data_IF_625812405988
#
_entry.id   IF_625812405988
#
_cell.length_a   1.000
_cell.length_b   1.000
_cell.length_c   1.000
_cell.angle_alpha   90.00
_cell.angle_beta   90.00
_cell.angle_gamma   90.00
#
_symmetry.space_group_name_H-M   'P 1'
#
loop_
_entity.id
_entity.type
_entity.pdbx_description
1 polymer ?
#
# COMPACT_ATOMS: atom_id res chain seq x y z
N UNK A 1 -9.52 -0.64 3.51
CA UNK A 1 -9.52 0.41 4.54
C UNK A 1 -8.35 -0.36 5.42
N UNK A 2 -6.94 -0.36 5.49
CA UNK A 2 -6.34 -0.96 6.75
C UNK A 2 -5.28 0.29 7.46
N UNK A 3 -5.70 0.10 9.03
CA UNK A 3 -5.73 1.71 9.76
C UNK A 3 -5.72 2.56 9.05
N UNK A 4 -5.09 3.75 8.65
CA UNK A 4 -5.21 4.92 8.37
C UNK A 4 -5.21 5.17 6.60
N UNK A 5 -4.46 3.95 6.08
CA UNK A 5 -4.41 3.79 4.98
C UNK A 5 -5.87 3.48 3.97
N UNK A 6 -6.52 3.99 2.76
CA UNK A 6 -7.86 3.33 2.20
C UNK A 6 -7.58 3.38 0.95
N UNK A 7 -8.35 2.30 -0.16
CA UNK A 7 -7.92 2.45 -1.86
C UNK A 7 -9.49 2.36 -1.99
N UNK A 8 -9.94 3.26 -3.06
CA UNK A 8 -11.17 3.14 -3.61
C UNK A 8 -10.97 2.86 -4.95
N UNK A 9 -11.97 1.68 -5.27
CA UNK A 9 -11.67 1.03 -6.70
C UNK A 9 -13.12 1.80 -7.53
N UNK A 10 -13.25 2.41 -8.52
CA UNK A 10 -14.37 2.65 -9.36
C UNK A 10 -14.15 2.18 -10.55
N UNK A 11 -15.32 1.84 -11.09
CA UNK A 11 -14.95 2.03 -12.89
C UNK A 11 -14.74 2.79 -13.54
N UNK A 12 -15.81 4.43 -13.15
CA UNK A 12 -15.55 5.46 -13.76
C UNK A 12 -14.96 6.80 -13.23
N UNK A 13 -14.10 7.76 -13.44
CA UNK A 13 -13.32 8.54 -12.97
C UNK A 13 -14.38 9.55 -12.55
N UNK A 14 -15.25 9.98 -12.44
CA UNK A 14 -16.64 11.05 -12.10
C UNK A 14 -17.32 10.16 -10.42
N UNK A 15 -16.85 8.88 -10.12
CA UNK A 15 -17.37 8.55 -9.01
C UNK A 15 -16.31 8.20 -8.10
N UNK A 16 -15.18 8.08 -8.49
CA UNK A 16 -13.78 8.90 -7.73
C UNK A 16 -14.04 10.21 -7.32
N UNK A 17 -14.23 11.01 -7.72
CA UNK A 17 -14.76 12.68 -7.54
C UNK A 17 -15.68 12.81 -6.29
N UNK A 18 -16.64 12.00 -6.55
CA UNK A 18 -17.39 11.55 -5.62
C UNK A 18 -17.27 11.25 -4.26
N UNK A 19 -16.34 9.94 -4.67
CA UNK A 19 -15.60 9.32 -3.30
C UNK A 19 -14.85 9.97 -2.63
N UNK A 20 -14.32 11.19 -3.11
CA UNK A 20 -13.38 12.33 -2.49
C UNK A 20 -14.03 13.33 -1.92
N UNK A 21 -15.21 13.53 -2.51
CA UNK A 21 -16.34 14.88 -1.74
C UNK A 21 -16.49 13.79 -0.35
N UNK A 22 -17.21 12.85 0.14
CA UNK A 22 -17.15 11.81 0.80
C UNK A 22 -16.40 11.55 1.99
N UNK A 23 -15.30 10.87 1.20
CA UNK A 23 -14.41 11.36 2.27
C UNK A 23 -13.90 12.82 3.02
N UNK A 24 -14.02 13.73 1.69
CA UNK A 24 -13.65 15.16 2.31
C UNK A 24 -14.98 15.35 3.80
N UNK A 25 -16.09 15.18 3.28
CA UNK A 25 -17.07 15.39 4.76
C UNK A 25 -16.67 14.57 5.81
N UNK A 26 -16.07 13.25 5.81
CA UNK A 26 -15.52 12.74 6.94
C UNK A 26 -14.81 13.11 7.26
N UNK A 27 -13.64 13.80 6.83
CA UNK A 27 -12.66 14.38 7.73
C UNK A 27 -13.07 15.51 8.06
N UNK A 28 -14.05 16.27 7.92
CA UNK A 28 -14.08 17.54 8.61
C UNK A 28 -15.16 17.45 9.77
N UNK A 29 -15.75 16.35 9.90
CA UNK A 29 -16.67 16.11 10.56
C UNK A 29 -16.09 15.27 11.74
N UNK A 30 -14.79 14.45 11.73
CA UNK A 30 -14.09 13.91 12.56
C UNK A 30 -12.54 14.79 12.56
N UNK A 31 -12.53 15.68 12.31
CA UNK A 31 -11.39 16.36 12.30
C UNK A 31 -10.17 15.46 12.15
N UNK A 32 -10.44 15.18 11.11
CA UNK A 32 -8.96 14.21 10.45
C UNK A 32 -8.27 15.13 9.20
N UNK A 33 -7.09 15.29 9.49
CA UNK A 33 -6.22 15.83 7.68
C UNK A 33 -5.89 14.57 7.00
N UNK A 34 -6.03 15.19 5.59
CA UNK A 34 -5.39 13.99 4.11
C UNK A 34 -3.98 14.85 4.01
N UNK A 35 -3.26 13.71 3.59
CA UNK A 35 -2.07 13.63 3.58
C UNK A 35 -1.85 14.00 1.77
N UNK A 36 -2.78 14.84 1.18
CA UNK A 36 -2.74 14.95 -0.28
C UNK A 36 -1.53 13.96 -1.08
N UNK A 37 -0.17 14.68 -0.77
CA UNK A 37 1.28 14.20 -1.46
C UNK A 37 1.40 13.06 -1.61
N UNK A 38 0.78 12.08 -0.39
CA UNK A 38 0.80 10.62 -0.27
C UNK A 38 -0.22 9.99 -0.97
N UNK A 39 -1.10 10.77 -0.92
CA UNK A 39 -2.28 10.44 -2.13
C UNK A 39 -1.39 9.67 -3.51
N UNK A 40 -2.69 9.09 -4.29
CA UNK A 40 -2.43 8.91 -5.95
C UNK A 40 -4.02 8.44 -6.65
N UNK A 41 -4.34 8.91 -7.80
CA UNK A 41 -5.30 8.48 -8.30
C UNK A 41 -4.24 7.66 -9.88
N UNK A 42 -4.82 6.32 -10.27
CA UNK A 42 -4.50 5.36 -11.03
C UNK A 42 -5.48 5.00 -12.20
N UNK A 43 -5.19 4.93 -13.35
CA UNK A 43 -6.44 4.38 -14.12
C UNK A 43 -5.81 2.68 -14.83
N UNK A 44 -6.73 2.15 -14.22
CA UNK A 44 -6.25 0.37 -15.71
C UNK A 44 -7.43 0.84 -16.53
N UNK A 45 -6.60 0.59 -17.82
CA UNK A 45 -7.65 0.79 -18.96
C UNK A 45 -6.84 0.30 -20.14
N UNK A 46 -7.31 -0.47 -20.88
CA UNK A 46 -6.67 -0.76 -22.43
C UNK A 46 -7.25 0.12 -23.28
N UNK A 47 -8.70 1.07 -22.96
CA UNK A 47 -8.88 1.88 -23.96
C UNK A 47 -8.45 3.31 -24.24
N UNK A 48 -7.79 3.31 -24.86
CA UNK A 48 -7.45 5.25 -25.35
C UNK A 48 -8.50 6.43 -24.61
N UNK A 49 -9.45 6.07 -25.20
CA UNK A 49 -10.80 6.88 -24.71
C UNK A 49 -10.38 7.35 -23.32
N UNK A 50 -10.57 6.17 -22.50
CA UNK A 50 -10.67 6.49 -21.42
C UNK A 50 -9.10 7.18 -20.01
N UNK A 51 -8.21 6.47 -21.02
CA UNK A 51 -6.58 7.16 -20.83
C UNK A 51 -7.00 8.51 -21.24
N UNK A 52 -7.25 8.83 -22.15
CA UNK A 52 -7.29 10.69 -22.87
C UNK A 52 -8.22 11.10 -21.71
N UNK A 53 -9.16 11.01 -21.26
CA UNK A 53 -10.53 11.19 -20.35
C UNK A 53 -9.53 10.83 -19.00
N UNK A 54 -8.69 10.39 -18.70
CA UNK A 54 -8.35 10.40 -17.34
C UNK A 54 -7.02 11.23 -17.28
N UNK A 55 -6.20 11.76 -18.06
CA UNK A 55 -5.30 12.70 -18.68
C UNK A 55 -6.34 13.53 -18.59
N UNK A 56 -7.28 14.55 -18.92
CA UNK A 56 -7.42 15.83 -18.73
C UNK A 56 -8.37 15.86 -17.72
N UNK A 57 -9.05 14.70 -17.15
CA UNK A 57 -9.93 15.05 -15.57
C UNK A 57 -8.99 15.04 -14.72
N UNK A 58 -9.27 16.18 -13.73
CA UNK A 58 -8.76 16.63 -12.36
C UNK A 58 -9.05 15.81 -11.19
N UNK A 59 -8.77 15.46 -10.55
CA UNK A 59 -8.99 14.77 -8.76
C UNK A 59 -8.82 16.03 -7.84
N UNK A 60 -9.98 16.78 -7.49
CA UNK A 60 -9.82 17.71 -6.38
C UNK A 60 -10.49 17.52 -5.11
N UNK A 61 -9.78 18.25 -4.22
CA UNK A 61 -10.42 17.99 -2.57
C UNK A 61 -10.18 19.70 -2.11
N UNK A 62 -10.77 20.38 -1.10
CA UNK A 62 -10.49 21.60 -0.75
C UNK A 62 -9.36 21.90 -0.51
N UNK A 63 -8.43 20.91 0.01
CA UNK A 63 -6.98 21.76 0.30
C UNK A 63 -6.61 21.15 -1.01
N UNK A 64 -6.50 20.60 -2.08
CA UNK A 64 -5.20 20.29 -3.55
C UNK A 64 -6.24 19.31 -4.36
N UNK A 65 -5.16 19.19 -5.20
CA UNK A 65 -5.26 18.55 -6.56
C UNK A 65 -4.68 17.01 -6.24
N UNK A 66 -5.64 15.95 -6.21
CA UNK A 66 -4.22 14.49 -5.74
C UNK A 66 -3.38 14.32 -7.33
N UNK A 67 -2.28 13.66 -6.83
CA UNK A 67 -1.50 13.58 -8.39
C UNK A 67 -2.09 12.69 -8.50
N UNK A 68 -1.94 12.17 -10.18
CA UNK A 68 -2.01 11.27 -10.44
C UNK A 68 -0.70 10.03 -10.58
N UNK A 69 -0.71 9.17 -10.74
CA UNK A 69 1.10 7.97 -10.27
C UNK A 69 0.24 7.13 -11.33
N UNK A 70 1.49 6.23 -11.91
CA UNK A 70 2.03 5.17 -12.76
C UNK A 70 1.96 4.00 -11.84
N UNK A 71 1.98 3.99 -10.51
CA UNK A 71 2.42 2.83 -9.75
C UNK A 71 1.82 3.39 -8.29
N UNK A 72 1.58 2.43 -7.26
CA UNK A 72 0.86 2.02 -5.91
C UNK A 72 1.02 1.22 -5.15
N UNK A 73 1.75 1.83 -4.23
CA UNK A 73 1.53 0.59 -3.30
C UNK A 73 1.36 0.56 -2.21
N UNK A 74 0.09 0.02 -1.25
CA UNK A 74 -0.28 -0.94 -0.64
C UNK A 74 -0.15 -1.84 0.32
N UNK A 75 0.11 -1.73 1.09
CA UNK A 75 0.14 -3.32 2.37
C UNK A 75 1.88 -3.69 1.73
N UNK A 76 2.81 -3.08 1.35
CA UNK A 76 3.89 -3.76 0.52
C UNK A 76 4.01 -4.38 -0.54
N UNK A 77 2.51 -4.42 -1.59
CA UNK A 77 2.45 -5.01 -3.21
C UNK A 77 2.42 -3.88 -3.72
N UNK A 78 2.75 -3.77 -4.92
CA UNK A 78 3.24 -3.04 -5.96
C UNK A 78 2.14 -2.94 -7.04
N UNK A 79 1.25 -1.92 -7.26
CA UNK A 79 0.25 -1.95 -8.30
C UNK A 79 0.60 -0.91 -9.64
N UNK A 80 0.57 -1.35 -10.45
CA UNK A 80 0.83 -0.41 -11.74
C UNK A 80 -0.02 -1.02 -12.71
N UNK A 81 0.06 0.07 -13.92
CA UNK A 81 -1.11 0.37 -15.02
C UNK A 81 -0.81 -0.78 -15.74
N UNK A 82 -0.08 -1.33 -15.78
CA UNK A 82 0.46 -3.07 -16.91
C UNK A 82 -0.27 -4.47 -16.10
N UNK A 83 -1.23 -3.82 -14.88
CA UNK A 83 -1.77 -5.42 -14.21
C UNK A 83 -2.95 -6.48 -14.77
N UNK A 84 -3.45 -6.00 -16.10
CA UNK A 84 -4.16 -6.58 -16.45
C UNK A 84 -3.38 -8.01 -17.51
N UNK A 85 -2.15 -8.04 -17.77
CA UNK A 85 -1.43 -8.67 -17.97
C UNK A 85 -0.77 -9.66 -17.70
N UNK A 86 0.11 -9.35 -16.68
CA UNK A 86 0.91 -10.12 -15.86
C UNK A 86 0.89 -11.46 -15.45
N UNK A 87 0.42 -12.24 -15.04
CA UNK A 87 1.16 -13.80 -15.04
C UNK A 87 2.23 -14.13 -15.17
N UNK A 88 2.99 -13.28 -16.30
CA UNK A 88 4.33 -13.65 -16.39
C UNK A 88 5.08 -12.30 -16.72
N UNK A 89 6.28 -12.49 -15.91
CA UNK A 89 7.12 -11.13 -15.63
C UNK A 89 7.88 -10.91 -17.34
N UNK A 90 7.54 -9.91 -17.65
CA UNK A 90 7.98 -9.13 -18.62
C UNK A 90 9.43 -8.00 -17.98
N UNK A 91 10.37 -8.30 -18.32
CA UNK A 91 11.42 -7.68 -18.27
C UNK A 91 11.62 -6.71 -17.00
N UNK A 92 11.81 -7.83 -15.91
CA UNK A 92 13.14 -7.48 -14.81
C UNK A 92 12.62 -6.13 -13.85
N UNK A 93 11.31 -5.86 -13.68
CA UNK A 93 10.33 -4.77 -13.21
C UNK A 93 9.82 -5.38 -12.66
N UNK A 94 9.03 -5.82 -11.80
CA UNK A 94 8.55 -5.13 -10.76
C UNK A 94 7.46 -6.68 -9.17
N UNK A 95 7.74 -6.15 -8.12
CA UNK A 95 7.32 -6.70 -6.79
C UNK A 95 6.01 -7.39 -7.34
N UNK A 96 6.34 -8.51 -7.63
CA UNK A 96 4.82 -9.36 -7.48
C UNK A 96 4.63 -10.13 -5.97
N UNK A 97 3.28 -10.29 -6.03
CA UNK A 97 3.05 -10.50 -4.47
C UNK A 97 3.78 -11.91 -4.01
N UNK A 98 4.19 -12.73 -5.04
CA UNK A 98 4.76 -13.84 -4.26
C UNK A 98 6.52 -13.52 -3.70
N UNK A 99 6.99 -12.44 -4.81
CA UNK A 99 8.33 -11.80 -4.50
C UNK A 99 8.33 -11.26 -3.17
N UNK A 100 6.86 -10.35 -2.82
CA UNK A 100 6.95 -9.96 -1.85
C UNK A 100 6.44 -10.56 -0.24
N UNK A 101 5.86 -11.85 -0.90
CA UNK A 101 5.68 -12.55 0.48
C UNK A 101 6.95 -14.14 0.69
N UNK A 102 8.14 -13.69 -0.65
CA UNK A 102 9.42 -14.27 -0.70
C UNK A 102 10.33 -13.51 0.26
N UNK A 103 10.15 -12.40 0.26
CA UNK A 103 10.99 -11.10 0.82
C UNK A 103 10.41 -11.26 2.10
N UNK A 104 9.59 -11.02 2.85
CA UNK A 104 8.66 -11.57 3.57
C UNK A 104 9.25 -12.38 4.58
N UNK A 105 9.12 -13.72 4.13
CA UNK A 105 9.84 -15.11 4.75
C UNK A 105 11.42 -14.68 4.55
N UNK A 106 12.17 -14.52 4.02
CA UNK A 106 13.53 -13.87 3.85
C UNK A 106 13.96 -12.88 5.11
N UNK A 107 12.80 -11.67 5.37
CA UNK A 107 13.49 -11.03 6.44
C UNK A 107 12.58 -11.31 7.65
N UNK A 108 11.75 -12.47 7.77
CA UNK A 108 11.48 -13.18 8.71
C UNK A 108 12.27 -14.12 9.63
N UNK A 109 13.39 -14.87 8.63
CA UNK A 109 13.81 -16.23 8.59
C UNK A 109 15.24 -15.23 9.33
N UNK A 110 15.56 -13.82 8.70
CA UNK A 110 16.66 -13.07 9.35
C UNK A 110 16.76 -12.60 10.38
N UNK A 111 15.19 -12.32 11.08
CA UNK A 111 15.31 -11.73 12.29
C UNK A 111 14.73 -12.93 13.10
N UNK A 112 14.35 -14.07 13.15
CA UNK A 112 14.26 -15.52 13.57
C UNK A 112 15.80 -16.07 13.89
N UNK A 113 16.77 -15.91 13.15
CA UNK A 113 18.58 -16.31 12.93
C UNK A 113 18.98 -15.29 14.23
N UNK A 114 18.86 -13.66 13.94
CA UNK A 114 19.65 -13.13 14.97
C UNK A 114 18.95 -13.45 16.75
N UNK A 115 17.17 -13.88 16.64
CA UNK A 115 17.11 -13.63 18.02
C UNK A 115 17.16 -15.21 18.45
N UNK A 116 17.46 -16.08 17.65
CA UNK A 116 18.00 -17.88 17.68
C UNK A 116 18.79 -18.05 18.73
N UNK A 117 19.90 -17.11 19.22
CA UNK A 117 20.84 -17.66 19.92
C UNK A 117 20.72 -17.27 22.21
N UNK A 118 19.65 -16.09 21.84
CA UNK A 118 19.07 -15.56 22.80
C UNK A 118 18.43 -16.53 23.28
N UNK A 119 16.78 -16.82 22.79
CA UNK A 119 15.73 -17.92 22.92
C UNK A 119 16.94 -19.04 23.28
N UNK A 120 17.49 -20.10 22.32
CA UNK A 120 18.25 -20.94 22.70
C UNK A 120 18.59 -21.32 24.42
N UNK A 121 19.39 -19.86 24.56
CA UNK A 121 20.65 -20.01 25.66
C UNK A 121 19.84 -20.21 26.81
N UNK A 122 19.92 -20.95 27.75
CA UNK A 122 19.21 -21.10 29.09
C UNK A 122 19.63 -20.40 30.22
N UNK A 123 20.65 -19.79 29.98
CA UNK A 123 21.22 -18.37 30.93
C UNK A 123 20.59 -17.21 30.80
N UNK A 124 19.57 -16.84 29.56
CA UNK A 124 19.02 -16.33 29.28
C UNK A 124 17.53 -15.87 30.27
N UNK A 125 17.78 -14.89 31.01
CA UNK A 125 16.13 -14.74 31.45
C UNK A 125 14.73 -14.91 30.81
N UNK A 126 14.18 -15.91 30.84
CA UNK A 126 12.58 -15.66 30.57
C UNK A 126 12.12 -14.37 30.40
N UNK A 127 12.41 -13.54 30.75
CA UNK A 127 11.53 -11.85 30.67
C UNK A 127 12.22 -11.62 29.84
N UNK A 128 13.42 -11.46 29.29
CA UNK A 128 14.43 -11.23 27.85
C UNK A 128 13.75 -11.65 26.75
N UNK A 129 13.43 -13.10 27.08
CA UNK A 129 13.19 -14.22 25.60
C UNK A 129 11.61 -13.24 24.97
N UNK A 130 10.70 -13.30 26.56
CA UNK A 130 9.39 -12.68 26.20
C UNK A 130 9.86 -11.34 25.44
N UNK A 131 10.31 -10.50 26.01
CA UNK A 131 10.14 -9.13 25.49
C UNK A 131 10.61 -9.10 23.87
N UNK A 132 12.25 -10.22 23.23
CA UNK A 132 12.24 -10.11 22.34
C UNK A 132 11.49 -10.99 21.39
N UNK A 133 10.63 -11.73 21.82
CA UNK A 133 9.33 -12.47 20.96
C UNK A 133 8.53 -11.23 21.00
N UNK A 134 8.07 -10.57 21.61
CA UNK A 134 7.14 -9.19 21.93
C UNK A 134 7.61 -8.23 20.94
N UNK A 135 8.86 -8.03 20.75
CA UNK A 135 9.39 -6.90 19.91
C UNK A 135 9.69 -7.12 18.61
N UNK A 136 10.14 -8.54 18.17
CA UNK A 136 9.91 -8.88 17.05
C UNK A 136 9.54 -9.57 16.05
N UNK A 137 8.44 -10.70 16.63
CA UNK A 137 7.75 -11.61 15.96
C UNK A 137 5.56 -10.99 16.43
N UNK A 138 5.65 -10.16 17.16
CA UNK A 138 4.40 -9.34 17.19
C UNK A 138 4.58 -7.98 17.49
N UNK A 139 4.90 -7.26 16.09
CA UNK A 139 4.06 -5.95 16.49
C UNK A 139 2.85 -5.42 16.76
#
# INVERSE_FOLDING_TARGET
LYADDMIALAEEGHKIQDFLRTIEKWCRDWWMALGIQKCGVMLWSIDEHRKTQHANTRYRITEGEIPKVDEYKYLGIVADDTLPFSRTPVQGRRVNEETYVNFLVKKGLATLHHIRPSLINHNCPIPIKVMLIRTFLIP
#
